data_IF_236833169245
#
_entry.id   IF_236833169245
#
_cell.length_a   1.000
_cell.length_b   1.000
_cell.length_c   1.000
_cell.angle_alpha   90.00
_cell.angle_beta   90.00
_cell.angle_gamma   90.00
#
_symmetry.space_group_name_H-M   'P 1'
#
loop_
_entity.id
_entity.type
_entity.pdbx_description
1 polymer ?
#
# COMPACT_ATOMS: atom_id res chain seq x y z
N UNK A 1 -13.47 15.51 12.81
CA UNK A 1 -11.99 15.52 12.53
C UNK A 1 -11.06 14.43 12.70
N UNK A 2 -11.39 13.02 13.32
CA UNK A 2 -10.77 12.44 13.68
C UNK A 2 -10.05 11.30 13.31
N UNK A 3 -10.95 10.73 12.49
CA UNK A 3 -10.70 9.35 11.34
C UNK A 3 -9.59 9.50 10.77
N UNK A 4 -9.08 10.64 10.16
CA UNK A 4 -8.02 10.77 9.28
C UNK A 4 -6.34 10.18 10.25
N UNK A 5 -6.50 10.73 11.25
CA UNK A 5 -5.09 10.15 11.98
C UNK A 5 -5.07 8.79 12.34
N UNK A 6 -6.16 8.55 12.60
CA UNK A 6 -5.99 6.80 13.06
C UNK A 6 -5.56 6.14 11.93
N UNK A 7 -6.04 5.89 10.45
CA UNK A 7 -6.09 5.71 9.23
C UNK A 7 -4.46 5.66 8.70
N UNK A 8 -4.76 7.27 9.16
CA UNK A 8 -3.08 7.32 8.67
C UNK A 8 -1.61 6.86 9.34
N UNK A 9 -2.11 6.48 10.48
CA UNK A 9 -0.97 5.64 11.42
C UNK A 9 -0.66 4.37 11.27
N UNK A 10 -1.89 3.64 10.53
CA UNK A 10 -2.49 2.39 9.96
C UNK A 10 -2.05 1.93 9.04
N UNK A 11 -1.77 3.07 8.04
CA UNK A 11 -1.09 3.09 6.88
C UNK A 11 0.37 3.21 6.70
N UNK A 12 0.66 3.98 7.40
CA UNK A 12 2.01 4.35 7.95
C UNK A 12 2.78 3.05 8.47
N UNK A 13 2.16 2.44 9.43
CA UNK A 13 2.89 1.08 10.09
C UNK A 13 2.64 0.19 9.15
N UNK A 14 1.56 -0.46 8.17
CA UNK A 14 1.90 -1.10 7.01
C UNK A 14 2.87 -1.20 6.19
N UNK A 15 3.02 0.16 5.58
CA UNK A 15 4.59 0.70 4.52
C UNK A 15 5.91 0.67 5.55
N UNK A 16 5.58 0.90 6.51
CA UNK A 16 7.30 0.32 7.40
C UNK A 16 7.73 -0.85 7.26
N UNK A 17 6.57 -1.78 7.30
CA UNK A 17 6.53 -3.17 7.64
C UNK A 17 6.51 -3.99 6.65
N UNK A 18 6.37 -3.30 5.25
CA UNK A 18 7.04 -3.30 4.49
C UNK A 18 7.77 -3.45 3.42
N UNK A 19 8.15 -1.78 3.61
CA UNK A 19 9.64 -1.42 3.67
C UNK A 19 10.35 -2.21 4.29
N UNK A 20 10.87 -3.09 5.73
CA UNK A 20 11.81 -3.68 6.32
C UNK A 20 11.42 -5.32 5.46
N UNK A 21 10.41 -5.94 5.05
CA UNK A 21 10.54 -7.25 4.32
C UNK A 21 10.72 -6.83 2.69
N UNK A 22 10.69 -5.49 2.01
CA UNK A 22 11.08 -5.80 0.68
C UNK A 22 12.49 -4.86 0.03
N UNK A 23 12.90 -3.99 1.26
CA UNK A 23 14.42 -3.15 0.76
C UNK A 23 15.49 -4.32 1.05
N UNK A 24 16.48 -3.94 0.15
CA UNK A 24 16.22 -2.55 -1.00
C UNK A 24 15.72 -2.97 -2.59
N UNK A 25 15.27 -4.06 -2.74
CA UNK A 25 14.61 -4.00 -4.31
C UNK A 25 13.40 -3.34 -4.77
N UNK A 26 12.39 -3.28 -3.05
CA UNK A 26 11.44 -2.26 -3.25
C UNK A 26 11.56 -1.21 -2.17
N UNK A 27 10.34 -0.15 -2.25
CA UNK A 27 10.02 0.56 -1.14
C UNK A 27 8.81 1.52 -1.49
N UNK A 28 8.05 1.28 -1.00
CA UNK A 28 6.55 2.18 -0.77
C UNK A 28 6.78 3.10 0.08
N UNK A 29 5.95 4.01 -0.40
CA UNK A 29 5.68 5.63 -0.04
C UNK A 29 4.34 5.87 0.27
N UNK A 30 3.55 6.89 1.34
CA UNK A 30 2.50 6.67 1.31
C UNK A 30 2.88 8.71 0.42
N UNK A 31 1.71 8.62 -0.92
CA UNK A 31 1.90 10.25 -0.93
C UNK A 31 0.39 10.54 -0.75
N UNK A 32 -0.53 10.39 -0.65
CA UNK A 32 -1.55 11.38 -0.07
C UNK A 32 -2.88 10.26 0.43
N UNK A 33 -3.60 11.27 1.51
CA UNK A 33 -4.78 10.21 1.64
C UNK A 33 -6.20 11.17 0.93
N UNK A 34 -6.92 10.60 0.67
CA UNK A 34 -8.02 11.08 -0.16
C UNK A 34 -9.52 10.20 0.04
N UNK A 35 -10.39 11.68 0.45
CA UNK A 35 -11.87 10.93 1.13
C UNK A 35 -11.89 9.98 2.45
N UNK A 36 -11.12 10.50 3.35
CA UNK A 36 -10.69 9.84 4.79
C UNK A 36 -10.63 8.05 4.56
N UNK A 37 -10.71 7.62 3.47
CA UNK A 37 -10.68 5.90 3.24
C UNK A 37 -9.95 5.55 2.20
N UNK A 38 -9.14 6.33 1.18
CA UNK A 38 -8.69 6.14 -0.45
C UNK A 38 -6.99 6.67 -0.06
N UNK A 39 -6.27 6.05 -0.28
CA UNK A 39 -4.72 6.18 0.27
C UNK A 39 -4.35 5.91 -1.30
N UNK A 40 -2.93 6.96 -1.67
CA UNK A 40 -2.25 6.63 -2.60
C UNK A 40 -0.95 6.54 -2.09
N UNK A 41 -0.17 5.57 -2.95
CA UNK A 41 0.86 4.75 -2.28
C UNK A 41 1.73 4.60 -3.51
N UNK A 42 3.22 4.85 -3.71
CA UNK A 42 3.88 4.76 -4.60
C UNK A 42 4.93 3.92 -4.13
N UNK A 43 5.67 3.10 -5.06
CA UNK A 43 6.36 1.76 -5.00
C UNK A 43 7.66 2.06 -6.09
N UNK A 44 8.92 2.29 -5.25
CA UNK A 44 9.99 2.76 -6.25
C UNK A 44 10.93 0.86 -5.90
N UNK A 45 11.49 0.53 -6.90
CA UNK A 45 12.11 -0.31 -6.91
C UNK A 45 13.04 -0.72 -8.53
N UNK A 46 13.76 -1.95 -8.07
CA UNK A 46 14.14 -2.26 -9.31
C UNK A 46 13.55 -3.07 -10.25
N UNK A 47 12.81 -2.50 -10.32
CA UNK A 47 11.27 -3.39 -11.31
C UNK A 47 12.10 -3.87 -12.76
N UNK A 48 12.07 -5.07 -12.76
CA UNK A 48 12.75 -5.77 -13.97
C UNK A 48 11.25 -5.76 -14.58
N UNK A 49 11.24 -5.30 -16.11
CA UNK A 49 9.78 -5.33 -16.83
C UNK A 49 8.74 -6.47 -16.94
N UNK A 50 9.48 -7.77 -16.57
CA UNK A 50 8.95 -9.09 -16.67
C UNK A 50 8.74 -9.73 -15.06
N UNK A 51 8.66 -8.93 -14.41
CA UNK A 51 8.46 -9.92 -13.05
C UNK A 51 7.90 -8.50 -12.14
N UNK A 52 6.65 -9.60 -12.08
CA UNK A 52 5.93 -9.20 -10.99
C UNK A 52 5.92 -7.93 -9.89
N UNK A 53 5.50 -7.56 -10.85
CA UNK A 53 4.72 -5.93 -10.24
C UNK A 53 3.51 -6.14 -9.58
N UNK A 54 2.59 -7.30 -9.92
CA UNK A 54 1.03 -7.26 -9.17
C UNK A 54 2.14 -8.23 -7.38
N UNK A 55 2.79 -8.75 -7.79
CA UNK A 55 3.13 -9.74 -6.40
C UNK A 55 3.57 -8.80 -5.22
N UNK A 56 3.74 -7.27 -5.85
CA UNK A 56 4.08 -6.28 -4.51
C UNK A 56 2.87 -5.73 -3.67
N UNK A 57 2.17 -5.19 -4.95
CA UNK A 57 0.99 -4.41 -4.46
C UNK A 57 0.60 -5.55 -3.70
N UNK A 58 0.23 -6.89 -3.85
CA UNK A 58 -0.66 -8.03 -3.18
C UNK A 58 -0.32 -8.36 -1.77
N UNK A 59 1.83 -7.81 -1.97
CA UNK A 59 1.82 -8.25 -0.40
C UNK A 59 1.83 -6.97 0.34
N UNK A 60 1.16 -5.55 -0.28
CA UNK A 60 0.67 -4.57 0.55
C UNK A 60 -0.30 -4.70 1.17
N UNK A 61 -1.19 -5.18 0.78
CA UNK A 61 -2.50 -5.68 0.85
C UNK A 61 -2.87 -6.89 2.12
N UNK A 62 -1.44 -8.04 1.55
CA UNK A 62 -1.62 -9.21 2.59
C UNK A 62 -1.15 -8.61 4.08
N UNK A 63 -0.10 -7.32 4.06
CA UNK A 63 0.47 -6.96 5.51
C UNK A 63 -0.70 -5.96 6.31
N UNK A 64 -1.85 -5.11 5.38
CA UNK A 64 -2.68 -4.73 6.12
C UNK A 64 -3.93 -6.09 6.69
N UNK A 65 -3.84 -7.11 5.96
CA UNK A 65 -4.76 -8.23 6.39
C UNK A 65 -3.97 -9.03 7.64
N UNK A 66 -2.91 -8.83 7.22
CA UNK A 66 -2.29 -9.66 8.94
C UNK A 66 -2.50 -8.60 10.37
N UNK A 67 -2.66 -7.39 9.89
CA UNK A 67 -3.09 -5.92 11.07
C UNK A 67 -3.83 -6.22 11.20
N UNK A 68 -4.80 -6.77 10.44
CA UNK A 68 -6.64 -6.89 11.03
C UNK A 68 -7.27 -6.14 10.54
N UNK A 69 -6.68 -5.44 9.20
CA UNK A 69 -6.98 -4.18 8.28
C UNK A 69 -7.93 -5.00 6.82
N UNK A 70 -8.94 -4.85 5.89
CA UNK A 70 -8.98 -4.90 4.34
C UNK A 70 -9.34 -3.99 3.83
N UNK A 71 -8.44 -3.99 2.69
CA UNK A 71 -7.90 -3.26 2.07
C UNK A 71 -8.06 -3.44 0.71
N UNK A 72 -8.67 -2.68 -0.28
CA UNK A 72 -8.86 -3.10 -1.99
C UNK A 72 -7.79 -2.30 -2.92
N UNK A 73 -7.49 -2.51 -3.31
CA UNK A 73 -6.85 -1.97 -4.83
C UNK A 73 -7.76 -1.16 -6.02
N UNK A 74 -7.80 -0.02 -5.96
CA UNK A 74 -8.64 0.37 -6.93
C UNK A 74 -8.18 0.26 -8.30
N UNK A 75 -6.91 1.29 -7.93
CA UNK A 75 -6.67 1.08 -9.66
C UNK A 75 -4.81 1.12 -9.63
N UNK A 76 -4.20 1.10 -10.61
CA UNK A 76 -2.47 1.14 -10.69
C UNK A 76 -2.55 2.02 -11.75
N UNK A 77 -1.80 3.14 -11.29
CA UNK A 77 -0.66 4.07 -12.35
C UNK A 77 0.64 4.04 -12.43
N UNK A 78 0.96 3.78 -13.99
CA UNK A 78 2.22 3.52 -13.86
C UNK A 78 2.80 4.97 -13.94
N UNK A 79 4.12 5.30 -13.10
CA UNK A 79 4.47 6.95 -13.08
C UNK A 79 5.53 7.35 -13.61
N UNK A 80 6.64 6.15 -13.83
CA UNK A 80 7.91 5.82 -14.70
C UNK A 80 8.51 4.58 -14.97
N UNK A 81 9.41 4.43 -15.31
CA UNK A 81 10.19 3.34 -15.64
C UNK A 81 10.45 2.30 -14.32
N UNK A 82 10.66 2.65 -13.49
CA UNK A 82 10.45 2.38 -12.07
C UNK A 82 9.52 2.64 -11.12
N UNK A 83 8.89 3.13 -11.23
CA UNK A 83 7.76 3.48 -10.20
C UNK A 83 6.61 3.02 -10.89
N UNK A 84 5.59 2.78 -9.82
CA UNK A 84 4.01 2.68 -9.82
C UNK A 84 3.59 3.05 -8.69
N UNK A 85 2.43 3.92 -8.93
CA UNK A 85 1.36 4.43 -7.79
C UNK A 85 -0.04 3.59 -7.83
N UNK A 86 0.00 2.97 -6.50
CA UNK A 86 -1.12 2.27 -6.11
C UNK A 86 -1.94 3.22 -5.42
N UNK A 87 -3.87 3.16 -5.98
CA UNK A 87 -4.19 3.68 -5.20
C UNK A 87 -5.24 2.97 -4.55
N UNK A 88 -5.12 2.96 -3.34
CA UNK A 88 -5.98 1.36 -2.08
C UNK A 88 -7.14 2.35 -1.60
N UNK A 89 -8.39 1.91 -1.15
CA UNK A 89 -9.26 1.74 -1.01
C UNK A 89 -9.62 1.25 0.74
N UNK A 90 -9.35 1.80 2.20
CA UNK A 90 -10.02 0.97 3.25
C UNK A 90 -10.96 0.77 3.02
N UNK A 91 -11.24 -0.43 3.28
CA UNK A 91 -12.60 -1.23 3.38
C UNK A 91 -13.29 -1.58 5.30
N UNK A 92 -12.58 -1.54 6.17
CA UNK A 92 -12.47 -1.50 7.06
C UNK A 92 -11.72 -2.71 7.84
N UNK A 93 -11.95 -3.11 9.57
CA UNK A 93 -11.64 -4.09 10.15
C UNK A 93 -11.41 -5.40 8.63
N UNK A 94 -10.68 -5.95 9.04
CA UNK A 94 -10.88 -8.11 8.69
C UNK A 94 -11.04 -8.77 9.73
N UNK A 95 -12.20 -8.36 9.55
CA UNK A 95 -13.39 -9.56 10.90
C UNK A 95 -12.96 -10.80 10.39
N UNK A 96 -11.96 -11.51 11.21
CA UNK A 96 -11.36 -12.72 11.30
C UNK A 96 -12.13 -13.66 12.19
N UNK A 97 -13.13 -14.20 11.21
CA UNK A 97 -14.17 -15.12 11.71
C UNK A 97 -13.19 -16.54 11.88
#
# INVERSE_FOLDING_TARGET
MENTSFLKRIIEDAIETYNRFHKPEAEAKLIEIRNSNVFIVEFNGVFCFTCGVRDWIEDLVYIFKSMGYDVELIDMIESGDRSRTGIFKYIGESSGR
#
